data_IF_101131213135
#
_entry.id   IF_101131213135
#
_cell.length_a   1.000
_cell.length_b   1.000
_cell.length_c   1.000
_cell.angle_alpha   90.00
_cell.angle_beta   90.00
_cell.angle_gamma   90.00
#
_symmetry.space_group_name_H-M   'P 1'
#
loop_
_entity.id
_entity.type
_entity.pdbx_description
1 polymer ?
#
# COMPACT_ATOMS: atom_id res chain seq x y z
N UNK A 1 -5.18 18.20 13.00
CA UNK A 1 -5.97 18.04 12.46
C UNK A 1 -6.20 19.48 11.71
N UNK A 2 -6.89 19.49 10.26
CA UNK A 2 -6.50 20.68 9.46
C UNK A 2 -8.42 20.75 9.12
N UNK A 3 -8.39 22.27 8.65
CA UNK A 3 -9.85 22.46 8.26
C UNK A 3 -9.33 22.88 6.62
N UNK A 4 -10.23 22.57 6.28
CA UNK A 4 -10.64 22.69 4.24
C UNK A 4 -11.81 23.41 4.18
N UNK A 5 -12.16 24.88 3.54
CA UNK A 5 -13.39 25.29 2.62
C UNK A 5 -13.33 24.64 1.96
N UNK A 6 -15.09 23.93 1.69
CA UNK A 6 -15.17 23.77 0.47
C UNK A 6 -15.16 21.79 0.34
N UNK A 7 -16.02 21.62 -0.33
CA UNK A 7 -16.24 19.91 -1.07
C UNK A 7 -14.93 19.40 -1.59
N UNK A 8 -14.87 20.43 -2.38
CA UNK A 8 -13.82 19.81 -3.83
C UNK A 8 -12.34 19.75 -3.41
N UNK A 9 -11.96 21.10 -2.32
CA UNK A 9 -10.97 20.72 -1.56
C UNK A 9 -10.43 19.81 -0.93
N UNK A 10 -11.88 19.39 0.12
CA UNK A 10 -11.74 18.01 0.76
C UNK A 10 -11.30 16.88 0.05
N UNK A 11 -11.92 16.75 -1.22
CA UNK A 11 -11.75 15.42 -1.96
C UNK A 11 -10.89 15.69 -2.61
N UNK A 12 -10.16 16.77 -2.87
CA UNK A 12 -8.65 16.93 -3.55
C UNK A 12 -7.65 16.44 -2.65
N UNK A 13 -7.71 16.19 -1.01
CA UNK A 13 -6.93 16.24 0.01
C UNK A 13 -6.92 14.71 0.01
N UNK A 14 -8.10 14.22 -0.15
CA UNK A 14 -8.60 12.40 0.23
C UNK A 14 -7.71 11.97 -0.89
N UNK A 15 -7.99 12.23 -2.41
CA UNK A 15 -7.30 11.80 -3.82
C UNK A 15 -6.23 11.90 -3.35
N UNK A 16 -5.33 13.17 -2.66
CA UNK A 16 -3.36 12.60 -3.00
C UNK A 16 -2.99 12.15 -1.61
N UNK A 17 -4.32 11.63 -0.56
CA UNK A 17 -3.16 10.85 0.34
C UNK A 17 -3.22 11.42 1.54
N UNK A 18 -3.35 13.05 1.46
CA UNK A 18 -3.09 14.08 2.63
C UNK A 18 -3.96 14.17 4.00
N UNK A 19 -5.29 13.22 3.46
CA UNK A 19 -6.27 12.74 4.59
C UNK A 19 -6.71 11.41 4.03
N UNK A 20 -6.83 10.86 5.19
CA UNK A 20 -7.82 9.56 5.23
C UNK A 20 -9.03 9.48 5.31
N UNK A 21 -9.57 10.10 6.18
CA UNK A 21 -11.06 10.67 6.77
C UNK A 21 -10.97 11.76 7.06
N UNK A 22 -11.80 12.54 6.47
CA UNK A 22 -12.51 13.57 6.68
C UNK A 22 -14.17 13.85 7.01
N UNK A 23 -14.25 14.94 8.07
CA UNK A 23 -15.63 14.83 8.69
C UNK A 23 -16.08 16.35 7.90
N UNK A 24 -17.25 16.41 6.97
CA UNK A 24 -17.54 17.03 6.13
C UNK A 24 -19.40 17.41 7.31
N UNK A 25 -18.67 18.83 8.24
CA UNK A 25 -20.03 19.61 8.69
C UNK A 25 -20.96 20.64 7.29
N UNK A 26 -22.42 20.06 7.76
CA UNK A 26 -23.58 20.67 6.95
C UNK A 26 -23.32 22.25 7.46
N UNK A 27 -23.64 23.28 6.49
CA UNK A 27 -23.63 24.90 6.73
C UNK A 27 -24.91 25.24 7.60
N UNK A 28 -26.21 23.94 7.40
CA UNK A 28 -27.30 23.87 8.51
C UNK A 28 -27.08 23.51 9.75
N UNK A 29 -25.79 22.68 9.83
CA UNK A 29 -25.84 22.13 11.44
C UNK A 29 -26.04 22.85 12.43
N UNK A 30 -25.68 23.95 13.08
CA UNK A 30 -26.08 24.95 14.18
C UNK A 30 -27.32 25.29 13.90
N UNK A 31 -27.97 25.74 12.71
CA UNK A 31 -29.32 25.85 13.20
C UNK A 31 -30.04 24.60 12.98
N UNK A 32 -29.77 23.52 12.64
CA UNK A 32 -30.59 22.03 13.16
C UNK A 32 -30.29 21.69 14.39
N UNK A 33 -29.40 21.50 15.22
CA UNK A 33 -29.17 21.55 16.34
C UNK A 33 -29.58 22.48 17.15
N UNK A 34 -29.89 23.98 16.99
CA UNK A 34 -30.77 24.73 17.71
C UNK A 34 -31.90 24.63 17.76
N UNK A 35 -32.46 24.50 16.66
CA UNK A 35 -33.98 23.66 16.71
C UNK A 35 -34.80 22.43 17.04
N UNK A 36 -33.27 21.72 17.58
CA UNK A 36 -33.87 20.39 18.29
C UNK A 36 -33.94 19.21 17.26
N UNK A 37 -34.09 19.61 15.33
CA UNK A 37 -33.55 18.48 14.58
C UNK A 37 -32.35 17.91 14.55
N UNK A 38 -32.73 16.27 14.54
CA UNK A 38 -31.04 15.75 14.28
C UNK A 38 -30.26 16.20 12.87
N UNK A 39 -29.28 16.79 13.55
CA UNK A 39 -28.20 17.13 12.96
C UNK A 39 -27.48 15.89 12.24
N UNK A 40 -27.01 15.91 11.15
CA UNK A 40 -26.44 14.76 10.50
C UNK A 40 -25.12 15.46 9.87
N UNK A 41 -24.11 14.61 10.02
CA UNK A 41 -22.70 14.76 9.73
C UNK A 41 -22.16 14.02 9.06
N UNK A 42 -21.56 14.34 8.22
CA UNK A 42 -21.32 12.96 7.23
C UNK A 42 -19.78 12.91 7.04
N UNK A 43 -18.98 11.69 7.38
CA UNK A 43 -17.84 11.43 7.66
C UNK A 43 -17.27 10.22 5.84
N UNK A 44 -16.37 11.28 5.33
CA UNK A 44 -16.03 10.57 3.92
C UNK A 44 -14.46 10.17 4.07
N UNK A 45 -14.51 8.97 3.86
CA UNK A 45 -13.07 7.82 4.55
C UNK A 45 -12.46 7.12 3.53
N UNK A 46 -11.20 7.25 2.98
CA UNK A 46 -11.08 6.57 2.14
C UNK A 46 -10.68 4.89 2.01
N UNK A 47 -11.66 4.08 0.87
CA UNK A 47 -11.79 2.57 1.85
C UNK A 47 -10.98 2.13 1.16
N UNK A 48 -9.47 2.34 0.25
CA UNK A 48 -8.66 1.74 -0.71
C UNK A 48 -8.42 0.83 0.44
N UNK A 49 -7.73 1.28 1.47
CA UNK A 49 -7.36 0.21 3.07
C UNK A 49 -8.70 -0.23 3.83
N UNK A 50 -9.18 -1.15 4.18
CA UNK A 50 -10.25 -1.46 4.98
C UNK A 50 -10.23 -1.55 6.22
N UNK A 51 -8.72 -1.51 6.32
CA UNK A 51 -7.91 -1.82 8.19
C UNK A 51 -8.41 -0.13 8.38
N UNK A 52 -6.96 0.54 8.12
CA UNK A 52 -7.38 1.85 8.61
C UNK A 52 -8.35 2.66 8.30
N UNK A 53 -9.62 2.55 7.27
CA UNK A 53 -11.21 2.74 6.87
C UNK A 53 -11.76 2.51 8.06
N UNK A 54 -11.57 1.12 8.55
CA UNK A 54 -12.74 0.86 9.74
C UNK A 54 -12.12 1.16 10.73
N UNK A 55 -10.93 1.17 11.05
CA UNK A 55 -10.28 2.10 12.44
C UNK A 55 -10.79 3.61 12.50
N UNK A 56 -10.91 4.42 11.53
CA UNK A 56 -11.19 5.51 10.96
C UNK A 56 -12.80 5.72 11.24
N UNK A 57 -13.71 4.86 10.92
CA UNK A 57 -15.20 4.75 11.07
C UNK A 57 -15.49 4.43 12.27
N UNK A 58 -14.58 3.80 13.21
CA UNK A 58 -15.00 3.03 14.44
C UNK A 58 -14.48 4.86 15.58
N UNK A 59 -13.66 5.25 15.18
CA UNK A 59 -13.18 6.36 15.89
C UNK A 59 -14.52 7.75 15.44
N UNK A 60 -14.81 7.52 14.57
CA UNK A 60 -15.38 8.58 13.88
C UNK A 60 -17.07 8.36 14.31
N UNK A 61 -17.52 7.68 14.76
CA UNK A 61 -18.84 6.98 15.26
C UNK A 61 -18.65 7.16 17.21
N UNK A 62 -17.53 6.84 17.50
CA UNK A 62 -17.17 6.77 18.92
C UNK A 62 -17.65 8.51 19.56
N UNK A 63 -16.63 9.43 18.44
CA UNK A 63 -16.83 10.67 18.99
C UNK A 63 -18.11 11.15 18.68
N UNK A 64 -19.01 10.91 17.52
CA UNK A 64 -20.37 11.33 17.81
C UNK A 64 -20.85 10.61 18.75
N UNK A 65 -20.92 9.38 19.21
CA UNK A 65 -21.67 8.88 20.02
C UNK A 65 -21.50 9.66 22.02
N UNK A 66 -19.65 10.28 21.80
CA UNK A 66 -19.46 11.11 22.89
C UNK A 66 -20.64 12.05 23.30
N UNK A 67 -20.27 12.66 21.74
CA UNK A 67 -21.39 14.26 21.55
C UNK A 67 -22.71 13.99 21.74
N UNK A 68 -22.97 13.11 21.18
CA UNK A 68 -24.63 12.83 21.33
C UNK A 68 -25.20 12.49 22.77
N UNK A 69 -23.84 11.77 23.63
CA UNK A 69 -24.27 11.64 25.43
C UNK A 69 -24.16 13.18 25.80
N UNK A 70 -23.49 13.92 25.36
CA UNK A 70 -22.78 15.38 25.99
C UNK A 70 -24.19 16.38 25.78
N UNK A 71 -24.70 16.05 24.17
CA UNK A 71 -25.64 16.91 24.54
C UNK A 71 -27.12 16.75 24.43
N UNK A 72 -27.33 15.41 24.59
CA UNK A 72 -28.61 14.74 25.79
C UNK A 72 -28.78 14.89 27.28
N UNK A 73 -27.60 14.79 27.65
CA UNK A 73 -27.37 15.08 29.17
C UNK A 73 -27.52 16.84 29.73
N UNK A 74 -27.06 17.80 28.52
CA UNK A 74 -27.63 19.16 28.71
C UNK A 74 -29.18 19.06 28.23
N UNK A 75 -29.57 18.80 27.68
CA UNK A 75 -31.09 18.91 26.70
C UNK A 75 -32.05 18.08 27.63
N UNK A 76 -32.55 17.95 28.76
CA UNK A 76 -32.95 17.25 29.76
C UNK A 76 -34.79 16.85 29.17
N UNK A 77 -34.64 16.77 27.84
CA UNK A 77 -35.99 16.19 27.74
C UNK A 77 -35.73 15.94 25.86
N UNK A 78 -34.94 16.28 25.38
CA UNK A 78 -34.71 15.61 24.41
C UNK A 78 -35.01 13.82 23.47
N UNK A 79 -35.58 13.45 23.30
CA UNK A 79 -35.82 11.77 23.37
C UNK A 79 -34.95 11.31 21.76
N UNK A 80 -35.12 11.87 20.96
CA UNK A 80 -33.58 11.55 19.89
C UNK A 80 -32.42 11.89 19.90
N UNK A 81 -31.51 10.82 19.24
CA UNK A 81 -30.27 11.12 19.23
C UNK A 81 -30.19 12.58 18.33
N UNK A 82 -29.76 13.26 18.68
CA UNK A 82 -29.59 14.86 18.22
C UNK A 82 -28.15 14.65 17.06
N UNK A 83 -27.28 13.97 16.89
CA UNK A 83 -26.55 13.42 15.60
C UNK A 83 -26.32 12.36 15.18
N UNK A 84 -26.67 12.25 13.77
CA UNK A 84 -26.50 11.36 12.75
C UNK A 84 -25.04 11.10 11.61
N UNK A 85 -24.39 9.98 11.91
CA UNK A 85 -23.35 10.05 11.34
C UNK A 85 -23.68 9.26 10.22
N UNK A 86 -23.49 10.24 8.71
CA UNK A 86 -23.56 9.26 7.41
C UNK A 86 -21.93 9.04 7.16
N UNK A 87 -21.83 7.77 7.56
CA UNK A 87 -20.59 7.28 6.15
C UNK A 87 -20.34 7.39 5.03
N UNK A 88 -20.05 7.41 4.30
CA UNK A 88 -19.76 7.50 2.67
C UNK A 88 -18.04 6.96 2.50
N UNK A 89 -18.02 5.23 2.42
CA UNK A 89 -16.58 5.14 1.46
C UNK A 89 -16.27 5.44 0.33
N UNK A 90 -15.17 5.80 -0.40
CA UNK A 90 -14.93 6.31 -1.36
C UNK A 90 -13.62 4.72 -1.70
N UNK A 91 -13.75 4.75 -3.25
CA UNK A 91 -12.91 3.32 -3.91
C UNK A 91 -13.00 1.99 -3.64
N UNK A 92 -13.56 1.83 -2.27
CA UNK A 92 -14.25 0.88 -2.07
C UNK A 92 -15.58 0.31 -1.34
N UNK A 93 -16.71 1.05 -1.75
CA UNK A 93 -17.84 1.07 -1.21
C UNK A 93 -18.25 -0.34 -0.44
N UNK A 94 -18.07 -1.10 -0.79
CA UNK A 94 -18.25 -2.91 -0.24
C UNK A 94 -16.94 -2.72 0.85
N UNK A 95 -15.94 -2.33 0.71
CA UNK A 95 -15.37 -2.92 1.86
C UNK A 95 -14.49 -4.40 1.45
N UNK A 96 -14.53 -4.82 0.25
CA UNK A 96 -13.98 -5.93 -0.14
C UNK A 96 -12.93 -5.92 0.28
N UNK A 97 -12.26 -6.82 1.15
CA UNK A 97 -10.60 -7.55 1.13
C UNK A 97 -9.43 -7.47 0.38
N UNK A 98 -10.09 -8.24 -1.16
CA UNK A 98 -9.53 -8.52 -2.21
C UNK A 98 -8.97 -7.16 -2.98
N UNK A 99 -10.25 -6.22 -3.27
CA UNK A 99 -9.38 -5.49 -3.65
C UNK A 99 -8.53 -4.60 -3.08
N UNK A 100 -7.82 -4.40 -2.02
CA UNK A 100 -6.71 -3.90 -1.01
C UNK A 100 -5.45 -5.41 -1.20
N UNK A 101 -5.88 -6.66 -0.93
CA UNK A 101 -4.76 -7.91 -0.70
C UNK A 101 -4.04 -8.23 -1.84
N UNK A 102 -5.16 -8.31 -2.66
CA UNK A 102 -4.90 -8.72 -4.05
C UNK A 102 -3.04 -7.80 -5.00
N UNK A 103 -4.23 -6.86 -5.05
CA UNK A 103 -2.88 -5.76 -5.82
C UNK A 103 -1.46 -5.78 -4.92
N UNK A 104 -1.75 -6.02 -3.67
CA UNK A 104 -0.72 -5.95 -2.42
C UNK A 104 0.35 -6.81 -2.74
N UNK A 105 -0.54 -8.07 -2.78
CA UNK A 105 0.55 -9.36 -3.31
C UNK A 105 1.32 -9.29 -4.63
N UNK A 106 0.50 -8.73 -5.32
CA UNK A 106 1.74 -8.67 -6.65
C UNK A 106 2.99 -7.91 -6.14
N UNK A 107 3.03 -6.60 -5.59
CA UNK A 107 3.96 -6.21 -5.02
C UNK A 107 5.14 -7.44 -4.37
N UNK A 108 4.50 -8.16 -3.46
CA UNK A 108 5.18 -8.47 -2.27
C UNK A 108 5.52 -9.85 -3.10
N UNK A 109 4.79 -10.82 -3.90
CA UNK A 109 5.16 -12.03 -4.63
C UNK A 109 6.27 -11.51 -5.33
N UNK A 110 6.64 -10.13 -6.27
CA UNK A 110 7.17 -9.41 -6.92
C UNK A 110 8.64 -9.80 -6.56
N UNK A 111 8.65 -9.18 -5.32
CA UNK A 111 9.42 -8.59 -4.04
C UNK A 111 10.38 -9.90 -3.61
N UNK A 112 9.96 -10.67 -3.44
CA UNK A 112 10.09 -12.36 -2.81
C UNK A 112 10.69 -12.82 -4.06
N UNK A 113 10.31 -13.05 -5.40
CA UNK A 113 10.71 -13.72 -6.43
C UNK A 113 12.00 -13.17 -6.93
N UNK A 114 11.81 -11.55 -7.20
CA UNK A 114 13.05 -10.88 -8.21
C UNK A 114 14.39 -10.62 -7.39
N UNK A 115 13.80 -10.75 -5.61
CA UNK A 115 15.21 -10.15 -4.95
C UNK A 115 16.13 -12.33 -4.77
N UNK A 116 14.82 -13.19 -4.48
CA UNK A 116 15.41 -14.44 -4.25
C UNK A 116 16.41 -15.31 -5.89
N UNK A 117 15.28 -14.92 -6.82
CA UNK A 117 15.67 -15.41 -8.29
C UNK A 117 17.20 -15.03 -8.36
N UNK A 118 17.45 -13.67 -8.34
CA UNK A 118 18.69 -12.50 -8.75
C UNK A 118 19.63 -13.25 -7.72
N UNK A 119 19.72 -13.05 -6.65
CA UNK A 119 20.12 -13.18 -5.27
C UNK A 119 21.46 -14.90 -5.53
N UNK A 120 20.05 -15.78 -6.23
CA UNK A 120 20.53 -17.52 -5.91
C UNK A 120 21.34 -17.43 -7.05
N UNK A 121 20.37 -16.78 -8.68
CA UNK A 121 21.36 -16.67 -9.60
C UNK A 121 23.08 -16.50 -9.85
N UNK A 122 23.52 -15.56 -9.34
CA UNK A 122 24.16 -14.59 -9.05
C UNK A 122 25.51 -15.82 -8.23
N UNK A 123 24.97 -16.46 -7.12
CA UNK A 123 25.78 -16.89 -6.12
C UNK A 123 25.75 -18.48 -6.78
N UNK A 124 24.53 -18.89 -7.48
CA UNK A 124 25.29 -20.28 -8.23
C UNK A 124 26.36 -20.04 -9.32
N UNK A 125 26.38 -18.86 -10.14
CA UNK A 125 27.77 -19.31 -10.74
C UNK A 125 29.06 -18.84 -9.87
N UNK A 126 28.96 -18.00 -9.07
CA UNK A 126 29.96 -18.15 -8.05
C UNK A 126 30.21 -19.70 -7.29
N UNK A 127 29.61 -20.08 -6.98
CA UNK A 127 29.92 -21.64 -6.55
C UNK A 127 30.18 -22.58 -7.70
N UNK A 128 29.64 -22.29 -8.87
CA UNK A 128 30.15 -23.58 -9.86
C UNK A 128 31.37 -22.86 -10.56
N UNK A 129 32.30 -21.54 -10.12
CA UNK A 129 33.35 -20.92 -10.80
C UNK A 129 32.96 -20.60 -12.20
N UNK A 130 31.97 -20.47 -12.70
CA UNK A 130 31.40 -20.18 -13.71
C UNK A 130 32.14 -18.26 -13.78
N UNK A 131 31.65 -17.91 -12.33
CA UNK A 131 31.63 -16.18 -12.42
C UNK A 131 33.06 -15.93 -13.13
N UNK A 132 34.26 -16.94 -12.38
CA UNK A 132 35.71 -16.33 -12.67
C UNK A 132 36.05 -16.51 -14.42
N UNK A 133 35.60 -17.79 -14.51
CA UNK A 133 35.44 -17.89 -16.32
C UNK A 133 35.11 -16.60 -17.21
N UNK A 134 33.70 -15.98 -16.63
CA UNK A 134 33.22 -15.14 -17.55
C UNK A 134 33.97 -13.38 -16.95
N UNK A 135 35.04 -13.33 -15.96
CA UNK A 135 35.79 -11.75 -15.95
C UNK A 135 37.12 -12.07 -16.81
N UNK A 136 36.93 -13.47 -17.31
CA UNK A 136 38.98 -13.26 -18.48
C UNK A 136 38.54 -12.94 -19.43
N UNK A 137 36.63 -13.06 -19.87
CA UNK A 137 36.20 -12.60 -21.23
C UNK A 137 36.09 -11.31 -21.84
N UNK A 138 36.39 -10.67 -22.84
CA UNK A 138 36.86 -9.04 -23.15
C UNK A 138 34.75 -8.32 -22.12
N UNK A 139 34.16 -8.76 -21.55
CA UNK A 139 33.05 -8.63 -21.69
C UNK A 139 33.37 -7.16 -19.99
N UNK A 140 32.35 -6.60 -20.41
CA UNK A 140 32.55 -5.84 -19.07
C UNK A 140 31.90 -6.26 -18.12
N UNK A 141 31.92 -6.18 -16.45
CA UNK A 141 31.19 -6.61 -15.77
C UNK A 141 29.79 -5.69 -15.66
N UNK A 142 29.30 -4.89 -16.06
CA UNK A 142 28.16 -4.10 -16.49
C UNK A 142 27.46 -4.62 -17.45
N UNK A 143 27.93 -5.28 -18.82
CA UNK A 143 27.45 -5.64 -19.60
C UNK A 143 27.05 -6.82 -19.56
N UNK A 144 27.56 -7.61 -18.76
CA UNK A 144 27.34 -9.33 -18.24
C UNK A 144 26.34 -9.44 -17.35
N UNK A 145 26.18 -8.26 -16.07
CA UNK A 145 25.23 -8.05 -15.32
C UNK A 145 23.80 -7.70 -16.23
N UNK A 146 23.87 -6.97 -16.84
CA UNK A 146 22.58 -6.43 -17.60
C UNK A 146 21.91 -7.36 -18.45
N UNK A 147 22.51 -7.99 -18.75
CA UNK A 147 22.67 -9.37 -20.28
C UNK A 147 22.06 -10.42 -19.20
N UNK A 148 22.08 -10.44 -18.20
CA UNK A 148 21.24 -11.17 -17.13
C UNK A 148 20.31 -10.87 -16.54
N UNK A 149 20.21 -9.58 -16.02
CA UNK A 149 19.25 -9.23 -15.46
C UNK A 149 18.09 -8.66 -16.59
N UNK A 150 18.19 -8.65 -17.90
CA UNK A 150 17.05 -8.07 -18.95
C UNK A 150 15.80 -9.41 -18.69
N UNK A 151 16.72 -10.81 -18.90
CA UNK A 151 15.70 -11.76 -19.10
C UNK A 151 14.39 -11.86 -17.35
N UNK A 152 15.29 -11.87 -16.49
CA UNK A 152 14.76 -11.62 -15.30
C UNK A 152 13.87 -10.46 -15.01
N UNK A 153 13.71 -9.43 -15.80
CA UNK A 153 12.76 -8.39 -16.23
C UNK A 153 11.65 -9.00 -16.85
N UNK A 154 11.81 -9.73 -17.99
CA UNK A 154 10.79 -10.55 -19.01
C UNK A 154 9.82 -11.42 -17.56
N UNK A 155 10.37 -12.39 -16.96
CA UNK A 155 10.32 -13.06 -16.02
C UNK A 155 9.30 -12.21 -14.90
N UNK A 156 9.40 -11.04 -14.13
CA UNK A 156 8.71 -10.59 -13.61
C UNK A 156 7.25 -9.55 -14.31
N UNK A 157 7.90 -9.21 -15.57
CA UNK A 157 6.57 -8.63 -16.43
C UNK A 157 5.65 -9.79 -16.65
N UNK A 158 5.75 -11.04 -17.15
CA UNK A 158 5.08 -12.22 -17.08
C UNK A 158 4.65 -12.73 -16.13
N UNK A 159 4.96 -12.90 -14.89
CA UNK A 159 4.24 -12.52 -13.31
C UNK A 159 3.50 -12.07 -13.21
N UNK A 160 4.20 -10.69 -13.15
CA UNK A 160 3.06 -9.24 -12.88
C UNK A 160 1.95 -9.69 -13.73
N UNK A 161 1.61 -9.87 -14.98
CA UNK A 161 0.66 -10.18 -16.07
C UNK A 161 -0.27 -11.64 -15.24
N UNK A 162 0.32 -12.54 -14.49
CA UNK A 162 -0.50 -13.57 -14.48
C UNK A 162 -1.25 -13.20 -13.26
N UNK A 163 -0.55 -12.55 -12.25
CA UNK A 163 -1.23 -12.23 -11.30
C UNK A 163 -2.44 -11.20 -11.73
N UNK A 164 -2.15 -9.93 -12.37
CA UNK A 164 -3.33 -9.43 -12.71
C UNK A 164 -4.57 -10.12 -13.23
N UNK A 165 -4.29 -11.13 -14.14
CA UNK A 165 -5.20 -12.08 -14.90
C UNK A 165 -5.93 -12.61 -13.56
N UNK A 166 -5.36 -13.37 -12.53
CA UNK A 166 -6.01 -13.89 -11.87
C UNK A 166 -6.71 -13.15 -10.81
N UNK A 167 -6.22 -12.14 -10.36
CA UNK A 167 -6.93 -11.14 -9.98
C UNK A 167 -8.29 -10.55 -10.68
N UNK A 168 -8.28 -10.62 -11.27
CA UNK A 168 -9.14 -9.75 -12.24
C UNK A 168 -10.59 -11.37 -12.76
N UNK A 169 -9.91 -12.02 -13.24
CA UNK A 169 -10.88 -13.45 -13.31
C UNK A 169 -11.04 -13.87 -12.05
N UNK A 170 -10.42 -14.32 -11.01
CA UNK A 170 -11.32 -15.63 -9.82
C UNK A 170 -11.43 -14.74 -8.87
N UNK A 171 -10.99 -13.25 -8.45
CA UNK A 171 -11.21 -12.23 -7.45
C UNK A 171 -12.12 -10.98 -7.72
N UNK A 172 -12.56 -11.09 -9.32
CA UNK A 172 -13.01 -9.59 -9.79
C UNK A 172 -12.33 -8.41 -9.29
N UNK A 173 -11.32 -8.11 -9.06
CA UNK A 173 -10.82 -6.83 -8.64
C UNK A 173 -10.81 -6.10 -9.91
N UNK A 174 -11.30 -4.95 -9.99
CA UNK A 174 -11.57 -3.59 -10.89
C UNK A 174 -9.64 -3.55 -11.37
N UNK A 175 -9.39 -3.62 -12.40
CA UNK A 175 -8.57 -2.79 -13.07
C UNK A 175 -9.09 -1.60 -13.49
N UNK A 176 -9.11 -0.83 -12.83
CA UNK A 176 -9.13 0.48 -12.73
C UNK A 176 -7.77 1.86 -13.47
N UNK A 177 -8.35 2.19 -14.51
CA UNK A 177 -7.24 3.25 -14.96
C UNK A 177 -5.76 2.48 -15.90
N UNK A 178 -4.57 3.22 -16.26
CA UNK A 178 -3.95 3.01 -17.81
C UNK A 178 -3.13 1.90 -17.22
N UNK A 179 -3.16 0.52 -18.25
CA UNK A 179 -2.65 -0.37 -17.74
C UNK A 179 -0.90 -0.14 -18.12
N UNK A 180 -0.53 0.56 -19.50
CA UNK A 180 0.58 0.56 -19.87
C UNK A 180 1.57 1.89 -18.54
N UNK A 181 0.57 2.73 -17.67
CA UNK A 181 1.64 2.86 -16.91
C UNK A 181 1.68 2.15 -15.61
N UNK A 182 0.92 0.50 -15.44
CA UNK A 182 0.63 0.48 -14.45
C UNK A 182 1.98 -0.50 -14.57
N UNK A 183 2.32 -1.16 -15.98
CA UNK A 183 3.70 -1.95 -16.58
C UNK A 183 4.70 -0.69 -16.71
N UNK A 184 4.77 0.40 -16.64
CA UNK A 184 6.26 1.32 -16.46
C UNK A 184 5.91 1.41 -15.16
N UNK A 185 5.63 1.89 -14.43
CA UNK A 185 5.82 1.76 -12.75
C UNK A 185 6.52 0.14 -12.34
N UNK A 186 5.87 -0.95 -12.65
CA UNK A 186 6.12 -2.29 -12.76
C UNK A 186 7.84 -2.71 -13.18
N UNK A 187 7.53 -2.14 -14.34
CA UNK A 187 9.35 -2.20 -14.62
C UNK A 187 10.09 -1.36 -13.66
N UNK A 188 10.08 -0.23 -13.50
CA UNK A 188 11.02 0.24 -12.25
C UNK A 188 10.73 -0.48 -11.00
N UNK A 189 9.74 -1.00 -10.51
CA UNK A 189 9.81 -1.80 -9.16
C UNK A 189 10.49 -3.35 -9.70
N UNK A 190 10.33 -3.88 -10.30
CA UNK A 190 11.13 -5.16 -10.60
C UNK A 190 12.54 -4.67 -10.85
N UNK A 191 13.07 -4.01 -11.90
CA UNK A 191 14.27 -3.31 -11.90
C UNK A 191 14.75 -3.26 -10.30
N UNK A 192 14.25 -2.57 -9.56
CA UNK A 192 14.49 -2.19 -8.08
C UNK A 192 14.59 -2.92 -7.21
N UNK A 193 13.73 -3.96 -7.51
CA UNK A 193 13.75 -5.47 -6.80
C UNK A 193 15.09 -6.43 -6.64
N UNK A 194 15.50 -6.30 -8.33
CA UNK A 194 16.19 -7.08 -9.03
C UNK A 194 17.76 -6.62 -8.42
N UNK A 195 17.61 -5.54 -8.64
CA UNK A 195 18.86 -4.69 -7.69
C UNK A 195 19.11 -4.66 -6.32
N UNK A 196 18.40 -5.21 -5.85
CA UNK A 196 18.42 -5.43 -4.24
C UNK A 196 18.76 -7.24 -4.14
N UNK A 197 18.31 -7.70 -5.02
CA UNK A 197 18.70 -9.29 -4.98
C UNK A 197 20.66 -9.66 -5.61
N UNK A 198 20.67 -8.47 -6.47
CA UNK A 198 22.22 -7.91 -6.84
C UNK A 198 22.73 -7.93 -5.49
N UNK A 199 22.28 -6.78 -4.41
CA UNK A 199 22.80 -6.51 -3.20
C UNK A 199 22.84 -7.43 -2.21
N UNK A 200 22.15 -8.28 -2.52
CA UNK A 200 22.66 -9.44 -1.04
C UNK A 200 23.26 -10.65 -1.90
N UNK A 201 23.32 -10.72 -3.10
CA UNK A 201 24.37 -11.93 -3.89
C UNK A 201 25.68 -11.53 -3.26
N UNK A 202 25.95 -9.80 -3.22
CA UNK A 202 27.25 -9.74 -2.80
C UNK A 202 27.91 -10.00 -1.42
N UNK A 203 26.62 -9.58 0.03
CA UNK A 203 26.84 -10.14 1.34
C UNK A 203 26.97 -11.75 1.27
N UNK A 204 26.57 -12.65 0.34
CA UNK A 204 27.01 -14.27 0.73
C UNK A 204 27.43 -14.91 -0.31
N UNK A 205 27.71 -16.10 0.47
CA UNK A 205 28.59 -16.74 -0.62
C UNK A 205 28.10 -18.03 -0.99
N UNK A 206 27.07 -19.15 -0.31
CA UNK A 206 26.52 -19.70 -0.51
C UNK A 206 25.00 -19.55 -1.29
N UNK A 207 24.19 -20.85 -1.63
CA UNK A 207 22.79 -20.39 -2.32
C UNK A 207 21.96 -20.57 -0.59
N UNK A 208 22.06 -21.21 -0.31
CA UNK A 208 21.03 -21.11 1.18
C UNK A 208 21.20 -20.41 2.16
N UNK A 209 22.89 -19.66 1.90
CA UNK A 209 22.85 -18.20 2.72
C UNK A 209 22.13 -17.43 1.73
N UNK A 210 22.17 -17.02 0.29
CA UNK A 210 21.68 -16.58 -0.28
C UNK A 210 19.98 -16.49 -0.15
N UNK A 211 19.43 -17.27 0.02
CA UNK A 211 18.19 -17.60 0.31
C UNK A 211 17.54 -16.98 1.69
N UNK A 212 18.31 -17.00 2.82
CA UNK A 212 18.53 -16.83 4.49
C UNK A 212 18.57 -15.20 3.94
N UNK A 213 19.46 -14.52 3.96
CA UNK A 213 19.90 -13.17 3.27
C UNK A 213 18.49 -12.79 2.48
N UNK A 214 18.22 -13.07 1.72
CA UNK A 214 17.18 -12.73 0.78
C UNK A 214 15.99 -12.63 1.78
N UNK A 215 15.55 -13.42 2.38
CA UNK A 215 14.23 -13.14 3.67
C UNK A 215 14.11 -12.51 4.94
N UNK A 216 15.67 -12.61 4.88
CA UNK A 216 16.28 -10.95 5.90
C UNK A 216 15.93 -9.58 5.53
N UNK A 217 15.99 -9.46 3.87
CA UNK A 217 15.90 -8.31 3.35
C UNK A 217 14.33 -7.95 3.15
N UNK A 218 13.77 -9.03 2.57
CA UNK A 218 12.57 -9.06 2.26
C UNK A 218 11.41 -8.76 3.57
N UNK A 219 11.60 -9.66 4.18
CA UNK A 219 10.40 -9.52 5.36
C UNK A 219 10.49 -8.32 6.34
N UNK A 220 11.38 -7.34 6.61
CA UNK A 220 11.48 -5.95 6.78
C UNK A 220 10.67 -4.85 5.57
N UNK A 221 11.19 -5.30 4.39
CA UNK A 221 10.65 -4.46 3.01
C UNK A 221 9.02 -4.85 3.07
N UNK A 222 8.37 -5.64 3.36
CA UNK A 222 6.78 -6.37 3.75
C UNK A 222 6.31 -5.54 4.77
N UNK A 223 7.46 -5.38 6.03
CA UNK A 223 6.54 -5.19 7.06
C UNK A 223 6.49 -3.75 7.00
N UNK A 224 7.25 -2.81 6.37
CA UNK A 224 7.10 -1.32 6.06
C UNK A 224 6.76 -0.54 5.01
N UNK A 225 6.10 -1.64 4.04
CA UNK A 225 5.73 -1.05 2.98
C UNK A 225 4.25 -0.55 2.83
N UNK A 226 3.60 -1.06 4.05
CA UNK A 226 2.46 -0.21 4.22
C UNK A 226 1.23 -1.37 3.91
N UNK A 227 1.61 -2.18 3.72
CA UNK A 227 0.80 -3.51 2.90
C UNK A 227 0.09 -4.26 4.66
N UNK A 228 0.91 -4.58 5.29
CA UNK A 228 0.73 -5.26 6.48
C UNK A 228 -0.01 -4.81 7.96
N UNK A 229 0.86 -3.69 7.42
CA UNK A 229 0.54 -2.06 8.94
C UNK A 229 0.66 -0.89 7.69
N UNK A 230 -0.99 -0.59 8.46
CA UNK A 230 -0.45 1.09 8.10
C UNK A 230 0.57 2.49 7.74
N UNK A 231 0.92 2.54 6.99
CA UNK A 231 2.21 3.53 7.03
C UNK A 231 1.95 3.96 8.08
N UNK A 232 0.64 5.15 8.47
CA UNK A 232 0.31 6.51 9.45
C UNK A 232 0.96 5.95 10.96
N UNK A 233 0.45 4.65 11.38
CA UNK A 233 0.92 4.03 12.29
C UNK A 233 2.20 3.61 13.18
N UNK A 234 2.91 3.93 12.20
CA UNK A 234 4.59 3.93 12.11
C UNK A 234 5.53 5.18 12.50
N UNK A 235 6.05 4.67 13.81
CA UNK A 235 7.02 5.81 14.00
C UNK A 235 8.07 6.70 12.78
N UNK A 236 8.04 7.78 12.66
CA UNK A 236 9.23 8.39 11.59
C UNK A 236 9.80 7.56 11.19
N UNK A 237 11.18 7.29 12.15
CA UNK A 237 11.88 6.52 11.84
C UNK A 237 12.02 5.43 10.86
N UNK A 238 10.61 4.34 11.24
CA UNK A 238 10.45 3.24 10.23
C UNK A 238 9.90 3.72 9.02
N UNK A 239 9.01 5.09 8.93
CA UNK A 239 8.57 5.66 7.93
C UNK A 239 9.74 5.98 6.69
N UNK A 240 10.93 6.24 7.43
CA UNK A 240 11.92 7.15 6.95
C UNK A 240 12.48 5.67 6.28
N UNK A 241 13.04 4.43 6.59
CA UNK A 241 13.31 3.30 6.58
C UNK A 241 12.87 2.62 5.22
N UNK A 242 11.69 2.63 5.60
CA UNK A 242 10.28 1.93 4.32
C UNK A 242 10.71 2.71 3.02
N UNK A 243 10.77 4.42 3.14
CA UNK A 243 10.96 5.11 1.76
C UNK A 243 12.34 4.48 1.34
N UNK A 244 13.20 3.93 1.75
CA UNK A 244 14.54 3.73 1.07
C UNK A 244 14.50 2.02 0.18
N UNK A 245 13.17 1.15 1.19
CA UNK A 245 13.02 -0.33 0.58
C UNK A 245 12.01 -0.17 -0.88
N UNK A 246 12.48 -1.11 -1.95
CA UNK A 246 11.00 -1.04 -3.01
C UNK A 246 9.94 -1.19 -2.94
N UNK A 247 9.58 -1.56 -1.89
CA UNK A 247 8.02 -2.32 -1.73
C UNK A 247 6.98 -1.08 -1.06
#
# INVERSE_FOLDING_TARGET
MAYVDGRDALDGWIARGDAQAAIAIPHDFPRDLARGTTATIQVIVDASDPLSSQAALASAAGIAQVRNLAILSAAAHRRELPLETRIRPRYNPGLRSANYIVPGLVGVILTITMVLVTAMAIVRERERGTLEQLIVTPITKTELMLGKISPYVGVGLVQMTTVLLLGRFVFDVPLTGNVLLLYGIAFVFITASLALGLFVSTLVRTQQQAMQASFFFVLPNILLSGFMFPRQAMPAVFQWIGAFLPL
#
